data_IF_770513749793
#
_entry.id   IF_770513749793
#
_cell.length_a   1.000
_cell.length_b   1.000
_cell.length_c   1.000
_cell.angle_alpha   90.00
_cell.angle_beta   90.00
_cell.angle_gamma   90.00
#
_symmetry.space_group_name_H-M   'P 1'
#
loop_
_entity.id
_entity.type
_entity.pdbx_description
1 polymer ?
#
# COMPACT_ATOMS: atom_id res chain seq x y z
N UNK A 1 -6.82 4.62 9.12
CA UNK A 1 -5.32 4.59 9.37
C UNK A 1 -5.17 3.85 8.54
N UNK A 2 -3.77 4.85 7.50
CA UNK A 2 -3.37 4.36 6.40
C UNK A 2 -1.97 4.27 6.03
N UNK A 3 -1.07 3.17 5.89
CA UNK A 3 0.41 3.60 5.90
C UNK A 3 0.73 2.75 4.42
N UNK A 4 1.61 3.54 3.51
CA UNK A 4 2.24 2.50 2.91
C UNK A 4 3.84 2.56 2.58
N UNK A 5 4.27 1.73 2.46
CA UNK A 5 6.07 1.79 1.79
C UNK A 5 6.28 1.10 0.20
N UNK A 6 7.73 1.61 0.09
CA UNK A 6 7.88 1.80 -1.20
C UNK A 6 8.69 -0.20 -0.59
N UNK A 7 9.11 -0.82 -2.03
CA UNK A 7 9.74 -2.00 -2.05
C UNK A 7 11.08 -1.64 -2.10
N UNK A 8 12.11 -2.45 -1.85
CA UNK A 8 13.53 -2.71 -1.93
C UNK A 8 13.63 -3.12 -3.38
N UNK A 9 12.74 -4.00 -3.74
CA UNK A 9 12.70 -3.87 -5.29
C UNK A 9 11.46 -4.36 -5.68
N UNK A 10 11.30 -4.47 -6.78
CA UNK A 10 9.99 -4.99 -7.37
C UNK A 10 9.75 -6.21 -7.54
N UNK A 11 8.42 -6.20 -6.60
CA UNK A 11 7.92 -7.39 -6.33
C UNK A 11 7.25 -8.59 -7.33
N UNK A 12 7.16 -9.53 -7.90
CA UNK A 12 6.63 -10.18 -8.97
C UNK A 12 4.99 -10.26 -8.74
N UNK A 13 3.99 -9.55 -9.27
CA UNK A 13 2.80 -9.11 -9.28
C UNK A 13 2.36 -10.62 -9.89
N UNK A 14 2.65 -10.67 -11.17
CA UNK A 14 2.15 -11.90 -12.21
C UNK A 14 3.34 -11.88 -13.34
N UNK A 15 3.38 -12.45 -14.28
CA UNK A 15 4.41 -12.70 -15.41
C UNK A 15 4.52 -11.59 -16.31
N UNK A 16 3.91 -10.39 -16.08
CA UNK A 16 4.05 -9.06 -16.65
C UNK A 16 4.33 -8.02 -15.73
N UNK A 17 3.69 -8.07 -14.74
CA UNK A 17 3.41 -6.65 -13.73
C UNK A 17 4.68 -7.02 -12.48
N UNK A 18 5.15 -6.29 -11.83
CA UNK A 18 5.50 -5.88 -10.62
C UNK A 18 5.24 -4.89 -10.13
N UNK A 19 5.34 -5.09 -8.64
CA UNK A 19 4.47 -4.14 -7.43
C UNK A 19 5.92 -3.58 -7.31
N UNK A 20 5.61 -2.25 -6.98
CA UNK A 20 6.56 -1.38 -6.29
C UNK A 20 6.85 -0.23 -5.00
N UNK A 21 5.01 -0.62 -4.69
CA UNK A 21 4.50 -0.21 -3.71
C UNK A 21 3.75 -0.79 -3.13
N UNK A 22 3.36 -0.37 -1.82
CA UNK A 22 1.81 -1.64 -1.29
C UNK A 22 1.55 -0.11 -0.16
N UNK A 23 0.38 -0.17 0.15
CA UNK A 23 -0.31 0.50 1.08
C UNK A 23 -1.34 -0.29 2.06
N UNK A 24 -1.63 -0.21 3.18
CA UNK A 24 -1.91 -0.41 4.54
C UNK A 24 -3.17 0.05 5.02
N UNK A 25 -4.25 0.09 4.91
CA UNK A 25 -5.50 0.31 5.07
C UNK A 25 -6.24 -0.70 6.08
N UNK A 26 -6.19 -0.04 7.50
CA UNK A 26 -6.84 -0.48 8.35
C UNK A 26 -8.10 0.23 8.64
N UNK A 27 -8.93 -0.62 8.42
CA UNK A 27 -10.52 -0.63 8.34
C UNK A 27 -10.89 -0.93 9.81
N UNK A 28 -11.57 -0.16 10.47
CA UNK A 28 -11.89 -0.40 12.11
C UNK A 28 -12.58 -1.53 12.26
N UNK A 29 -13.25 -1.97 11.58
CA UNK A 29 -14.21 -3.00 11.65
C UNK A 29 -14.26 -4.25 10.61
N UNK A 30 -13.15 -3.95 9.76
CA UNK A 30 -13.63 -5.05 8.47
C UNK A 30 -12.16 -5.73 7.97
N UNK A 31 -10.60 -5.42 8.71
CA UNK A 31 -9.60 -6.06 8.64
C UNK A 31 -8.75 -4.74 8.19
N UNK A 32 -7.70 -4.92 7.48
CA UNK A 32 -6.49 -4.20 6.51
C UNK A 32 -6.49 -5.02 5.09
N UNK A 33 -6.95 -3.87 4.48
CA UNK A 33 -7.09 -3.94 3.36
C UNK A 33 -5.52 -3.36 2.57
N UNK A 34 -4.80 -4.06 1.94
CA UNK A 34 -3.81 -4.10 1.18
C UNK A 34 -4.10 -4.04 0.12
N UNK A 35 -3.20 -2.53 -0.90
CA UNK A 35 -3.23 -2.09 -2.02
C UNK A 35 -2.18 -2.07 -2.38
N UNK A 36 -1.63 -2.61 -3.69
CA UNK A 36 -0.44 -2.95 -4.29
C UNK A 36 -0.69 -1.99 -5.43
N UNK A 37 0.47 -1.37 -5.88
CA UNK A 37 0.63 -0.54 -7.13
C UNK A 37 1.79 -0.95 -8.21
N UNK A 38 1.50 -0.81 -9.03
CA UNK A 38 2.65 -1.48 -10.13
C UNK A 38 3.18 -0.67 -10.64
N UNK A 39 3.69 0.35 -10.38
CA UNK A 39 4.28 1.40 -10.78
C UNK A 39 4.90 2.34 -9.80
N UNK A 40 6.31 2.78 -9.67
CA UNK A 40 6.55 3.79 -8.57
C UNK A 40 5.86 5.59 -8.54
N UNK A 41 5.07 5.53 -9.73
CA UNK A 41 4.43 6.79 -9.53
C UNK A 41 3.17 6.65 -9.86
N UNK A 42 2.24 5.04 -9.53
CA UNK A 42 0.97 5.22 -9.60
C UNK A 42 0.26 5.62 -8.55
N UNK A 43 -0.31 6.91 -9.05
CA UNK A 43 -1.24 6.89 -7.85
C UNK A 43 -2.74 6.25 -7.07
N UNK A 44 -3.13 5.18 -7.88
CA UNK A 44 -3.81 4.41 -7.58
C UNK A 44 -4.07 2.91 -7.92
N UNK A 45 -4.26 1.55 -7.09
CA UNK A 45 -3.75 0.41 -7.11
C UNK A 45 -4.38 -0.10 -7.86
N UNK A 46 -3.39 -1.26 -8.19
CA UNK A 46 -3.76 -2.17 -9.25
C UNK A 46 -4.46 -3.33 -8.79
N UNK A 47 -3.93 -3.75 -7.66
CA UNK A 47 -4.06 -4.58 -7.18
C UNK A 47 -4.77 -4.88 -5.60
N UNK A 48 -5.68 -5.33 -5.06
CA UNK A 48 -6.54 -5.35 -3.74
C UNK A 48 -5.92 -6.86 -3.07
N UNK A 49 -6.04 -6.52 -1.83
CA UNK A 49 -5.83 -7.75 -0.96
C UNK A 49 -6.28 -7.62 0.54
N UNK A 50 -7.38 -8.49 1.25
CA UNK A 50 -8.14 -8.00 2.36
C UNK A 50 -7.34 -9.23 3.30
N UNK A 51 -6.44 -8.79 4.94
CA UNK A 51 -5.97 -9.56 5.50
C UNK A 51 -6.61 -8.92 6.40
N UNK A 52 -6.90 -9.79 7.42
CA UNK A 52 -7.83 -10.18 8.75
C UNK A 52 -7.21 -9.05 9.76
N UNK A 53 -5.74 -9.13 9.63
CA UNK A 53 -4.98 -8.56 11.06
C UNK A 53 -3.94 -7.67 10.42
N UNK A 54 -3.54 -6.57 11.05
CA UNK A 54 -1.96 -6.01 10.52
C UNK A 54 -0.80 -6.54 10.76
N UNK A 55 -0.69 -7.09 11.91
CA UNK A 55 0.40 -8.53 12.06
C UNK A 55 0.80 -9.12 10.33
N UNK A 56 -0.45 -9.60 10.19
CA UNK A 56 -0.17 -10.51 8.97
C UNK A 56 0.08 -10.06 8.18
N UNK A 57 -0.18 -8.80 7.35
CA UNK A 57 -0.10 -7.61 6.77
C UNK A 57 1.74 -7.30 6.89
N UNK A 58 1.77 -7.24 8.09
CA UNK A 58 3.51 -7.08 8.24
C UNK A 58 4.61 -8.00 7.58
N UNK A 59 3.71 -9.36 8.30
CA UNK A 59 4.82 -10.00 8.41
C UNK A 59 4.81 -10.81 7.10
N UNK A 60 3.79 -10.39 6.05
CA UNK A 60 4.43 -10.44 4.54
C UNK A 60 5.41 -9.32 3.52
N UNK A 61 5.11 -8.61 4.39
CA UNK A 61 5.76 -6.90 3.62
C UNK A 61 7.12 -6.43 4.17
N UNK A 62 7.17 -6.26 5.38
CA UNK A 62 7.98 -5.30 6.56
C UNK A 62 9.88 -5.99 5.46
N UNK A 63 9.95 -7.31 5.41
CA UNK A 63 10.76 -7.59 4.90
C UNK A 63 11.26 -7.09 3.52
N UNK A 64 10.74 -7.15 2.96
CA UNK A 64 10.57 -6.56 1.46
C UNK A 64 10.45 -4.71 1.08
N UNK A 65 9.69 -4.03 2.42
CA UNK A 65 9.98 -2.43 1.99
C UNK A 65 11.45 -2.00 1.98
N UNK A 66 11.30 -0.95 1.74
CA UNK A 66 12.86 -0.10 1.57
C UNK A 66 13.02 0.54 3.23
N UNK A 67 14.68 0.92 2.99
CA UNK A 67 14.94 1.68 4.47
C UNK A 67 13.90 2.58 4.88
N UNK A 68 13.38 3.70 4.30
CA UNK A 68 12.38 4.58 4.69
C UNK A 68 11.26 3.67 5.32
N UNK A 69 11.00 2.47 5.52
CA UNK A 69 9.82 1.92 6.08
C UNK A 69 8.63 2.52 5.82
N UNK A 70 7.53 2.30 6.71
CA UNK A 70 6.19 2.35 6.50
C UNK A 70 6.18 3.80 6.40
N UNK A 71 5.59 4.47 5.82
CA UNK A 71 5.09 6.47 5.66
C UNK A 71 3.33 6.29 6.11
N UNK A 72 3.17 6.88 7.42
CA UNK A 72 2.03 7.01 7.74
C UNK A 72 0.97 7.99 6.65
N UNK A 73 0.21 7.99 5.82
CA UNK A 73 -0.51 9.05 5.44
C UNK A 73 -1.69 9.22 6.03
N UNK A 74 -2.31 10.48 6.37
CA UNK A 74 -4.05 11.04 6.57
C UNK A 74 -4.78 10.11 6.07
N UNK A 75 -6.05 9.78 6.57
CA UNK A 75 -7.27 9.49 6.38
C UNK A 75 -7.41 10.77 5.38
N UNK A 76 -8.48 9.85 3.72
CA UNK A 76 -8.67 11.27 3.35
C UNK A 76 -9.53 11.69 3.55
N UNK A 77 -10.16 13.00 3.41
CA UNK A 77 -11.00 13.54 3.84
C UNK A 77 -12.28 13.20 3.12
N UNK A 78 -13.25 13.58 4.04
CA UNK A 78 -14.39 12.73 3.08
C UNK A 78 -14.96 13.05 2.44
N UNK A 79 -14.86 14.16 1.72
CA UNK A 79 -15.03 14.41 0.24
C UNK A 79 -14.17 14.44 -0.99
N UNK A 80 -13.99 13.15 -1.21
CA UNK A 80 -13.67 12.76 -2.81
C UNK A 80 -12.55 12.12 -3.04
N UNK A 81 -11.58 11.90 -1.92
CA UNK A 81 -10.80 11.25 -2.08
C UNK A 81 -10.75 9.55 -2.02
N UNK A 82 -10.43 8.52 -2.67
CA UNK A 82 -10.22 6.78 -2.81
C UNK A 82 -9.44 6.61 -1.55
N UNK A 83 -10.22 5.58 -0.77
CA UNK A 83 -9.38 4.95 -0.06
C UNK A 83 -7.76 4.57 -0.90
N UNK A 84 -7.96 4.02 -1.59
CA UNK A 84 -6.97 3.66 -2.43
C UNK A 84 -5.87 4.87 -3.28
N UNK A 85 -6.26 5.69 -3.13
CA UNK A 85 -5.17 6.88 -3.35
C UNK A 85 -4.17 7.31 -2.62
N UNK A 86 -2.99 7.21 -3.53
CA UNK A 86 -1.58 7.71 -2.79
C UNK A 86 -1.43 9.30 -2.85
N UNK A 87 -0.87 9.93 -2.28
CA UNK A 87 -0.98 10.96 -2.59
C UNK A 87 0.59 10.93 -3.93
N UNK A 88 0.83 12.32 -4.85
CA UNK A 88 1.72 11.80 -5.83
C UNK A 88 2.76 12.24 -5.07
N UNK A 89 3.91 11.94 -5.55
CA UNK A 89 5.88 12.27 -4.66
C UNK A 89 6.03 13.64 -5.52
N UNK A 90 6.12 14.37 -5.39
CA UNK A 90 5.97 15.68 -5.45
C UNK A 90 7.87 15.64 -5.63
N UNK A 91 8.64 15.61 -6.38
CA UNK A 91 9.96 15.47 -6.14
C UNK A 91 10.62 16.74 -5.65
#
# INVERSE_FOLDING_TARGET
>A
MRIYAILKKPEKANDYEFIYKVMLHKIKREGVMCYMYTSADATRCSYDHCYSYLETAHEDWDELIDEKGWIEIEDPVPLGRRDDELPAIDD
#
